data_IF_066545442440
#
_entry.id   IF_066545442440
#
_cell.length_a   1.000
_cell.length_b   1.000
_cell.length_c   1.000
_cell.angle_alpha   90.00
_cell.angle_beta   90.00
_cell.angle_gamma   90.00
#
_symmetry.space_group_name_H-M   'P 1'
#
loop_
_entity.id
_entity.type
_entity.pdbx_description
1 polymer ?
#
# COMPACT_ATOMS: atom_id res chain seq x y z
N UNK A 1 -18.92 11.66 3.23
CA UNK A 1 -18.14 10.87 3.84
C UNK A 1 -16.58 11.00 4.28
N UNK A 2 -16.48 11.67 5.44
CA UNK A 2 -14.92 12.06 5.91
C UNK A 2 -13.59 10.52 5.73
N UNK A 3 -13.06 11.44 4.40
CA UNK A 3 -11.57 10.70 4.05
C UNK A 3 -10.78 10.92 5.05
N UNK A 4 -10.75 9.75 6.19
CA UNK A 4 -9.83 9.95 7.51
C UNK A 4 -8.05 9.79 6.54
N UNK A 5 -7.73 10.47 6.99
CA UNK A 5 -6.44 10.01 6.12
C UNK A 5 -5.67 8.98 6.91
N UNK A 6 -4.92 7.98 5.73
CA UNK A 6 -4.32 6.63 6.28
C UNK A 6 -3.23 7.46 7.71
N UNK A 7 -3.02 6.31 8.59
CA UNK A 7 -2.45 6.73 9.94
C UNK A 7 -1.33 6.17 9.42
N UNK A 8 0.05 6.55 8.97
CA UNK A 8 1.27 5.59 9.08
C UNK A 8 1.48 5.54 10.78
N UNK A 9 1.27 3.91 10.96
CA UNK A 9 1.09 4.11 12.44
C UNK A 9 3.01 3.78 12.92
N UNK A 10 3.43 5.23 13.40
CA UNK A 10 4.54 4.61 14.17
C UNK A 10 4.27 4.15 15.69
N UNK A 11 4.52 2.77 15.49
CA UNK A 11 4.77 1.76 17.01
C UNK A 11 5.88 1.90 16.76
N UNK A 12 6.63 2.14 17.41
CA UNK A 12 8.23 1.94 17.85
C UNK A 12 7.55 0.94 19.22
N UNK A 13 7.61 -0.05 18.92
CA UNK A 13 7.85 -1.01 20.14
C UNK A 13 8.51 -2.69 19.58
N UNK A 14 9.68 -3.19 19.23
CA UNK A 14 9.95 -4.77 19.53
C UNK A 14 10.62 -4.54 18.13
N UNK A 15 11.90 -5.06 18.35
CA UNK A 15 12.28 -5.91 16.49
C UNK A 15 11.60 -6.74 16.29
N UNK A 16 11.53 -6.98 15.51
CA UNK A 16 10.59 -7.82 14.40
C UNK A 16 11.92 -8.94 14.39
N UNK A 17 12.21 -9.53 15.73
CA UNK A 17 12.32 -10.86 16.02
C UNK A 17 11.53 -12.21 15.24
N UNK A 18 12.16 -13.02 13.84
CA UNK A 18 11.20 -13.99 13.72
C UNK A 18 10.10 -13.87 13.20
N UNK A 19 9.72 -13.65 11.92
CA UNK A 19 8.50 -13.86 11.36
C UNK A 19 8.81 -14.98 10.34
N UNK A 20 9.18 -15.87 10.15
CA UNK A 20 9.45 -17.45 8.91
C UNK A 20 8.23 -17.05 8.19
N UNK A 21 8.19 -17.40 6.98
CA UNK A 21 7.65 -16.87 5.61
C UNK A 21 6.74 -16.12 5.18
N UNK A 22 7.21 -15.01 4.88
CA UNK A 22 6.57 -14.05 4.00
C UNK A 22 6.95 -14.25 2.93
N UNK A 23 6.10 -15.16 2.04
CA UNK A 23 5.88 -15.65 0.85
C UNK A 23 5.77 -14.16 -0.26
N UNK A 24 6.29 -14.24 -1.16
CA UNK A 24 5.84 -12.91 -2.39
C UNK A 24 4.74 -13.29 -3.05
N UNK A 25 4.79 -14.91 -3.33
CA UNK A 25 4.05 -15.36 -4.21
C UNK A 25 2.63 -15.24 -3.74
N UNK A 26 1.33 -14.79 -4.05
CA UNK A 26 0.37 -15.09 -3.91
C UNK A 26 -0.26 -16.10 -5.34
N UNK A 27 -1.66 -16.48 -4.62
CA UNK A 27 -2.07 -18.10 -5.60
C UNK A 27 -2.26 -17.21 -6.93
N UNK A 28 -2.36 -15.70 -6.97
CA UNK A 28 -2.94 -14.58 -8.25
C UNK A 28 -2.19 -13.68 -8.53
N UNK A 29 -1.23 -13.29 -7.82
CA UNK A 29 -0.56 -12.45 -8.05
C UNK A 29 1.12 -12.48 -7.51
N UNK A 30 2.17 -12.34 -7.90
CA UNK A 30 3.65 -12.56 -7.83
C UNK A 30 3.95 -10.82 -7.52
N UNK A 31 3.76 -10.33 -6.07
CA UNK A 31 3.85 -9.00 -5.47
C UNK A 31 5.60 -8.70 -5.75
N UNK A 32 6.81 -9.29 -6.01
CA UNK A 32 7.75 -9.13 -6.34
C UNK A 32 7.92 -8.91 -7.54
N UNK A 33 7.44 -9.53 -8.34
CA UNK A 33 6.95 -8.93 -10.54
C UNK A 33 6.62 -7.88 -10.45
N UNK A 34 5.62 -7.60 -9.56
CA UNK A 34 4.91 -6.18 -10.00
C UNK A 34 5.64 -5.31 -9.46
N UNK A 35 6.40 -5.45 -7.81
CA UNK A 35 7.11 -4.10 -7.60
C UNK A 35 7.98 -3.77 -8.48
N UNK A 36 9.06 -4.92 -8.61
CA UNK A 36 9.85 -4.36 -9.57
C UNK A 36 9.55 -3.82 -11.12
N UNK A 37 8.48 -4.22 -11.28
CA UNK A 37 7.94 -3.78 -12.56
C UNK A 37 7.33 -2.22 -12.56
N UNK A 38 7.12 -2.16 -11.31
CA UNK A 38 6.71 -0.04 -10.99
C UNK A 38 7.75 0.51 -10.43
N UNK A 39 8.77 -0.16 -9.86
CA UNK A 39 10.31 0.46 -9.12
C UNK A 39 11.32 0.85 -10.24
N UNK A 40 10.97 -0.19 -11.39
CA UNK A 40 11.16 0.34 -13.03
C UNK A 40 11.02 1.83 -13.62
N UNK A 41 9.73 1.47 -13.79
CA UNK A 41 9.23 2.55 -14.16
C UNK A 41 8.80 3.75 -13.85
N UNK A 42 8.63 4.15 -12.28
CA UNK A 42 7.97 5.28 -12.01
C UNK A 42 9.40 5.60 -11.02
N UNK A 43 10.07 4.83 -10.65
CA UNK A 43 10.64 5.14 -9.25
C UNK A 43 12.34 5.18 -9.96
N UNK A 44 13.08 4.97 -11.17
CA UNK A 44 14.46 4.78 -11.73
C UNK A 44 14.88 3.59 -10.67
N UNK A 45 14.27 2.83 -10.25
CA UNK A 45 14.54 1.55 -9.52
C UNK A 45 15.36 1.72 -8.08
N UNK A 46 15.18 3.14 -7.52
CA UNK A 46 15.64 3.87 -6.12
C UNK A 46 15.36 2.60 -5.13
N UNK A 47 13.89 1.97 -5.52
CA UNK A 47 13.39 1.44 -3.87
C UNK A 47 13.62 -0.41 -4.19
N UNK A 48 14.69 -0.43 -4.74
CA UNK A 48 15.31 -1.97 -4.83
C UNK A 48 15.68 -2.47 -3.21
N UNK A 49 15.82 -2.07 -2.13
CA UNK A 49 16.13 -2.17 -0.85
C UNK A 49 15.06 -2.29 -0.23
N UNK A 50 13.50 -2.52 -0.74
CA UNK A 50 12.71 -2.38 0.04
C UNK A 50 11.80 -3.89 0.09
N UNK A 51 11.47 -4.78 0.76
CA UNK A 51 10.61 -6.00 0.64
C UNK A 51 9.26 -5.51 0.60
N UNK A 52 8.85 -5.94 -0.36
CA UNK A 52 7.68 -6.36 -0.63
C UNK A 52 6.81 -7.45 0.17
N UNK A 53 5.71 -7.64 0.67
CA UNK A 53 5.70 -9.14 1.18
C UNK A 53 3.69 -8.88 1.48
N UNK A 54 3.03 -10.12 1.62
CA UNK A 54 1.61 -10.47 1.65
C UNK A 54 1.45 -10.07 3.48
N UNK A 55 0.81 -9.28 4.07
CA UNK A 55 0.19 -9.61 5.09
C UNK A 55 -0.41 -10.55 5.58
N UNK A 56 -0.39 -10.63 7.30
CA UNK A 56 -1.24 -11.87 7.69
C UNK A 56 -3.12 -11.85 7.35
N UNK A 57 -3.11 -13.00 7.10
CA UNK A 57 -5.03 -13.16 6.37
C UNK A 57 -5.28 -13.06 8.19
N UNK A 58 -5.98 -12.33 8.56
CA UNK A 58 -7.01 -12.31 9.90
C UNK A 58 -8.20 -12.78 9.68
N UNK A 59 -8.42 -13.98 9.80
CA UNK A 59 -9.78 -14.55 10.25
C UNK A 59 -11.15 -13.62 10.17
N UNK A 60 -10.93 -13.06 10.88
CA UNK A 60 -11.89 -11.58 11.19
C UNK A 60 -11.83 -10.49 9.81
N UNK A 61 -13.05 -9.82 9.31
CA UNK A 61 -13.02 -9.08 8.42
C UNK A 61 -12.53 -7.52 9.22
N UNK A 62 -11.84 -6.57 8.72
CA UNK A 62 -12.47 -5.69 9.16
C UNK A 62 -13.78 -4.92 9.31
N UNK A 63 -14.59 -4.18 10.19
CA UNK A 63 -15.48 -3.86 10.66
C UNK A 63 -15.98 -2.57 9.85
N UNK A 64 -15.28 -1.80 9.86
CA UNK A 64 -15.70 0.10 9.61
C UNK A 64 -14.50 0.31 8.45
N UNK A 65 -13.36 -0.19 8.07
CA UNK A 65 -12.19 0.41 7.27
C UNK A 65 -11.20 -0.73 6.54
N UNK A 66 -10.96 -0.34 5.21
CA UNK A 66 -10.07 -1.53 4.46
C UNK A 66 -8.78 -1.45 4.36
N UNK A 67 -7.63 -1.43 5.15
CA UNK A 67 -6.62 -1.18 4.85
C UNK A 67 -6.17 -1.91 3.43
N UNK A 68 -5.46 -1.53 2.60
CA UNK A 68 -5.35 -2.43 1.31
C UNK A 68 -3.91 -2.42 1.25
N UNK A 69 -2.80 -1.60 1.60
CA UNK A 69 -1.50 -1.75 2.18
C UNK A 69 -1.02 -0.98 3.51
N UNK A 70 0.52 -0.94 3.54
CA UNK A 70 0.90 -0.47 4.25
C UNK A 70 2.71 0.15 4.44
N UNK A 71 3.07 1.25 4.42
CA UNK A 71 4.59 1.16 4.76
C UNK A 71 4.82 1.21 5.69
N UNK A 72 6.20 0.39 6.31
CA UNK A 72 6.92 0.79 7.18
C UNK A 72 8.63 1.12 6.53
N UNK A 73 8.67 2.48 6.80
CA UNK A 73 10.15 3.40 5.91
C UNK A 73 11.03 2.79 6.55
N UNK A 74 11.13 2.89 8.17
CA UNK A 74 12.39 2.37 9.00
C UNK A 74 12.90 0.70 8.80
N UNK A 75 12.49 0.07 8.56
CA UNK A 75 12.25 -1.63 8.11
C UNK A 75 12.94 -1.35 6.74
N UNK A 76 11.84 -0.68 5.94
CA UNK A 76 12.14 -0.86 4.73
C UNK A 76 11.31 -2.05 4.09
N UNK A 77 10.05 -1.97 4.71
CA UNK A 77 8.94 -2.92 4.00
C UNK A 77 7.24 -2.37 3.68
N UNK A 78 7.31 -2.90 2.58
CA UNK A 78 5.45 -2.62 1.77
C UNK A 78 4.51 -4.06 2.29
N UNK A 79 3.78 -3.80 3.20
CA UNK A 79 2.92 -4.63 3.28
C UNK A 79 1.47 -4.60 2.61
N UNK A 80 1.26 -5.71 1.55
CA UNK A 80 -0.01 -5.64 0.62
C UNK A 80 -0.75 -7.13 1.68
N UNK A 81 -2.17 -5.95 1.71
CA UNK A 81 -3.88 -7.24 2.33
C UNK A 81 -4.06 -8.13 1.66
N UNK A 82 -3.67 -9.53 2.21
CA UNK A 82 -3.60 -10.38 1.27
C UNK A 82 -4.90 -10.74 0.51
N UNK A 83 -6.14 -10.38 1.17
CA UNK A 83 -6.86 -9.83 0.69
C UNK A 83 -7.42 -9.71 -0.89
N UNK A 84 -6.27 -8.55 -1.41
CA UNK A 84 -6.05 -8.78 -2.75
C UNK A 84 -5.63 -9.53 -3.46
N UNK A 85 -5.49 -10.50 -2.99
CA UNK A 85 -5.16 -12.15 -4.05
C UNK A 85 -5.81 -12.57 -4.22
N UNK A 86 -6.63 -12.01 -4.64
CA UNK A 86 -8.42 -12.78 -5.41
C UNK A 86 -8.55 -12.54 -7.09
N UNK A 87 -9.14 -13.37 -7.75
CA UNK A 87 -9.09 -13.63 -9.03
C UNK A 87 -9.79 -12.37 -9.65
N UNK A 88 -10.98 -11.62 -9.06
CA UNK A 88 -11.56 -10.67 -9.15
C UNK A 88 -10.69 -9.20 -9.14
N UNK A 89 -9.83 -9.41 -8.20
CA UNK A 89 -8.93 -7.91 -8.15
C UNK A 89 -8.25 -7.91 -9.40
N UNK A 90 -8.57 -6.86 -9.95
CA UNK A 90 -7.79 -6.87 -11.37
C UNK A 90 -6.14 -6.24 -10.97
N UNK A 91 -5.11 -6.54 -12.03
CA UNK A 91 -3.91 -6.56 -11.61
C UNK A 91 -3.20 -5.12 -11.65
N UNK A 92 -4.13 -4.36 -12.75
CA UNK A 92 -4.12 -2.80 -12.24
C UNK A 92 -4.26 -2.16 -11.29
N UNK A 93 -4.99 -2.73 -10.68
CA UNK A 93 -5.63 -2.15 -9.07
C UNK A 93 -4.60 -2.44 -8.34
N UNK A 94 -4.05 -3.92 -8.40
CA UNK A 94 -3.02 -3.93 -7.30
C UNK A 94 -1.76 -3.25 -7.83
N UNK A 95 -1.26 -3.21 -8.72
CA UNK A 95 -0.19 -2.04 -9.12
C UNK A 95 -0.45 -0.66 -8.92
N UNK A 96 -1.60 -0.08 -8.81
CA UNK A 96 -1.99 1.38 -8.00
C UNK A 96 -1.81 1.10 -6.31
N UNK A 97 -2.45 -0.04 -5.81
CA UNK A 97 -2.06 0.25 -4.65
C UNK A 97 -0.76 0.00 -3.97
N UNK A 98 0.31 -1.06 -4.91
CA UNK A 98 1.59 -0.75 -4.75
C UNK A 98 2.24 0.43 -4.90
N UNK A 99 2.06 1.12 -6.39
CA UNK A 99 2.14 2.50 -6.51
C UNK A 99 2.50 3.14 -5.31
N UNK A 100 0.86 3.55 -5.12
CA UNK A 100 0.43 4.30 -3.82
C UNK A 100 1.55 4.14 -2.45
N UNK A 101 1.92 2.76 -2.44
CA UNK A 101 2.79 2.45 -0.76
C UNK A 101 3.84 2.65 -1.33
N UNK A 102 4.65 2.95 -2.26
CA UNK A 102 5.94 3.67 -2.40
C UNK A 102 5.91 4.63 -2.68
N UNK A 103 5.24 5.39 -3.33
CA UNK A 103 4.50 6.99 -3.15
C UNK A 103 5.13 7.36 -1.23
N UNK A 104 5.00 6.75 -0.67
CA UNK A 104 5.09 7.25 1.02
C UNK A 104 6.35 7.03 1.12
N UNK A 105 7.08 5.84 0.45
CA UNK A 105 8.54 5.99 0.61
C UNK A 105 9.31 7.00 -0.27
N UNK A 106 8.88 8.23 -0.81
CA UNK A 106 9.55 8.82 -1.91
C UNK A 106 9.16 10.03 -1.51
N UNK A 107 7.83 10.20 -0.93
CA UNK A 107 7.33 11.71 -0.84
C UNK A 107 7.45 12.04 0.96
N UNK A 108 8.32 12.96 1.15
CA UNK A 108 8.13 13.32 2.77
C UNK A 108 7.03 13.67 3.07
N UNK A 109 6.63 13.15 4.26
CA UNK A 109 5.63 13.57 4.87
C UNK A 109 6.06 15.28 5.66
N UNK A 110 4.88 15.62 5.62
CA UNK A 110 4.84 17.02 5.99
C UNK A 110 3.66 17.23 7.80
N UNK A 111 4.75 17.90 8.53
CA UNK A 111 3.76 18.24 9.91
C UNK A 111 3.21 19.42 9.50
N UNK A 112 1.68 19.15 9.87
CA UNK A 112 0.80 20.76 10.04
C UNK A 112 1.09 21.45 11.12
N UNK A 113 0.92 22.42 10.98
CA UNK A 113 0.72 23.56 12.02
C UNK A 113 0.84 23.12 13.56
N UNK A 114 -0.69 22.69 13.08
CA UNK A 114 -1.21 21.50 14.96
C UNK A 114 -0.30 20.02 15.23
N UNK A 115 0.95 19.88 15.16
CA UNK A 115 1.63 18.80 15.07
C UNK A 115 1.41 17.51 14.55
N UNK A 116 0.40 17.61 13.98
CA UNK A 116 -0.34 15.89 13.07
C UNK A 116 0.42 16.13 11.81
N UNK A 117 0.62 15.21 11.72
CA UNK A 117 1.47 14.19 10.49
C UNK A 117 0.72 14.39 9.10
N UNK A 118 0.52 14.66 8.35
CA UNK A 118 0.03 14.72 7.18
C UNK A 118 1.06 13.76 5.84
N UNK A 119 0.66 12.94 5.79
CA UNK A 119 1.31 11.40 4.61
C UNK A 119 0.88 11.81 3.02
N UNK A 120 -0.41 12.72 2.67
CA UNK A 120 -1.05 12.49 1.76
C UNK A 120 -1.02 14.18 1.63
N UNK A 121 0.62 14.86 1.42
CA UNK A 121 0.65 16.10 0.63
C UNK A 121 0.04 16.00 -0.48
N UNK A 122 0.10 17.68 -0.88
CA UNK A 122 -0.60 18.06 -2.47
C UNK A 122 0.99 17.54 -3.21
N UNK A 123 1.77 17.06 -2.87
CA UNK A 123 2.80 16.63 -3.91
C UNK A 123 2.49 15.44 -4.00
N UNK A 124 2.33 14.71 -2.74
CA UNK A 124 1.96 13.18 -3.06
C UNK A 124 0.66 12.82 -4.00
N UNK A 125 -0.47 13.68 -3.29
CA UNK A 125 -1.79 13.94 -4.28
C UNK A 125 -1.55 14.03 -5.94
N UNK A 126 -0.15 14.96 -6.25
CA UNK A 126 -0.16 14.96 -7.72
C UNK A 126 0.80 14.19 -8.32
N UNK A 127 1.90 13.33 -7.69
CA UNK A 127 1.78 12.23 -8.08
C UNK A 127 1.35 10.83 -8.16
N UNK A 128 0.50 11.00 -7.70
CA UNK A 128 -0.74 9.78 -7.20
C UNK A 128 -1.42 9.48 -8.51
N UNK A 129 -1.60 11.09 -8.87
CA UNK A 129 -2.72 11.59 -9.80
C UNK A 129 -2.16 11.18 -11.45
N UNK A 130 -0.48 11.03 -11.34
CA UNK A 130 0.37 10.57 -12.59
C UNK A 130 0.10 8.99 -12.78
N UNK A 131 -0.24 8.72 -11.73
CA UNK A 131 -0.67 6.75 -12.26
C UNK A 131 -1.61 6.20 -13.40
N UNK A 132 -1.10 5.64 -14.16
CA UNK A 132 -2.01 5.65 -15.40
C UNK A 132 -3.25 5.34 -15.09
N UNK A 133 -3.54 4.36 -14.28
CA UNK A 133 -4.56 3.86 -14.14
C UNK A 133 -5.54 4.69 -12.65
N UNK A 134 -4.84 5.45 -12.44
CA UNK A 134 -5.87 6.53 -10.76
C UNK A 134 -7.08 6.49 -10.85
N UNK A 135 -7.78 7.37 -12.09
CA UNK A 135 -8.93 7.14 -12.17
C UNK A 135 -10.12 6.00 -11.89
N UNK A 136 -9.19 4.98 -12.74
CA UNK A 136 -10.03 3.64 -12.90
C UNK A 136 -9.65 2.74 -11.58
N UNK A 137 -8.44 2.83 -10.97
CA UNK A 137 -8.57 2.57 -9.61
C UNK A 137 -9.51 3.48 -8.37
N UNK A 138 -9.31 4.43 -8.58
CA UNK A 138 -10.30 5.24 -7.36
C UNK A 138 -11.82 5.00 -7.61
N UNK A 139 -12.40 4.47 -8.46
CA UNK A 139 -13.44 4.39 -9.24
C UNK A 139 -13.69 2.65 -8.82
N UNK A 140 -12.84 1.84 -9.04
CA UNK A 140 -13.14 0.52 -8.53
C UNK A 140 -12.94 0.17 -7.12
N UNK A 141 -11.87 1.06 -6.46
CA UNK A 141 -11.94 1.03 -5.23
C UNK A 141 -13.75 0.93 -4.51
N UNK A 142 -14.08 2.32 -5.37
CA UNK A 142 -14.81 2.54 -4.11
C UNK A 142 -16.36 1.46 -4.56
N UNK A 143 -16.25 1.40 -6.08
CA UNK A 143 -17.07 0.25 -6.64
C UNK A 143 -17.04 -1.15 -5.78
N UNK A 144 -15.98 -1.42 -5.22
CA UNK A 144 -15.48 -3.19 -4.86
C UNK A 144 -15.13 -2.89 -3.07
N UNK A 145 -15.16 -1.55 -2.19
CA UNK A 145 -14.86 -1.76 -0.98
C UNK A 145 -15.98 -2.61 -0.47
N UNK A 146 -17.06 -3.09 -0.48
CA UNK A 146 -17.87 -3.84 0.58
C UNK A 146 -17.84 -5.05 0.09
N UNK A 147 -17.16 -5.15 -0.52
CA UNK A 147 -16.30 -6.63 -1.25
C UNK A 147 -15.47 -7.45 0.13
N UNK A 148 -14.68 -6.61 0.35
CA UNK A 148 -13.60 -6.38 1.35
C UNK A 148 -13.99 -5.82 2.99
N UNK A 149 -14.83 -5.67 2.99
CA UNK A 149 -15.54 -5.32 5.00
C UNK A 149 -16.99 -6.52 5.01
N UNK A 150 -17.91 -6.74 3.97
CA UNK A 150 -18.80 -7.35 4.56
C UNK A 150 -17.83 -9.02 4.71
#
# INVERSE_FOLDING_TARGET
MAKRAKRKIARSRLPLQRQFGLETEGRYFDLRSVFDKINARHFSNRLRGYKVVWGRKRRERPKEYFIFGTIQEEDRVIRINPWLDQKFVPLWFLEYILYHEMLHAVVPDKRRGNGRRCVHTDEFNRREREFRFYKRARRWEDENLARFLR
#
